data_IF_985433591119
#
_entry.id   IF_985433591119
#
_cell.length_a   1.000
_cell.length_b   1.000
_cell.length_c   1.000
_cell.angle_alpha   90.00
_cell.angle_beta   90.00
_cell.angle_gamma   90.00
#
_symmetry.space_group_name_H-M   'P 1'
#
loop_
_entity.id
_entity.type
_entity.pdbx_description
1 polymer ?
#
# COMPACT_ATOMS: atom_id res chain seq x y z
N UNK A 1 -2.29 -1.38 -24.06
CA UNK A 1 -0.69 -1.71 -23.19
C UNK A 1 -1.24 -1.74 -21.95
N UNK A 2 -1.32 -2.76 -21.30
CA UNK A 2 -1.69 -2.89 -19.78
C UNK A 2 -0.45 -2.61 -19.06
N UNK A 3 0.47 -1.44 -18.52
CA UNK A 3 1.79 -1.90 -18.39
C UNK A 3 1.55 -2.17 -16.70
N UNK A 4 2.59 -2.91 -16.57
CA UNK A 4 2.52 -3.82 -14.76
C UNK A 4 3.43 -2.63 -14.92
N UNK A 5 2.67 -2.25 -13.41
CA UNK A 5 3.54 -1.17 -12.30
C UNK A 5 4.73 -2.09 -11.61
N UNK A 6 5.69 -1.67 -11.80
CA UNK A 6 6.98 -2.38 -11.18
C UNK A 6 7.05 -2.48 -9.93
N UNK A 7 7.30 -3.63 -9.76
CA UNK A 7 7.12 -3.33 -7.86
C UNK A 7 8.36 -2.64 -7.28
N UNK A 8 9.65 -2.02 -7.55
CA UNK A 8 9.69 -1.05 -7.15
C UNK A 8 8.64 0.31 -7.05
N UNK A 9 8.53 0.25 -8.10
CA UNK A 9 7.32 1.51 -7.84
C UNK A 9 5.79 1.51 -7.04
N UNK A 10 5.49 -0.43 -7.27
CA UNK A 10 5.01 -0.10 -5.46
C UNK A 10 4.84 0.01 -4.32
N UNK A 11 6.68 -0.33 -4.01
CA UNK A 11 7.01 -0.18 -2.84
C UNK A 11 7.02 1.68 -2.67
N UNK A 12 7.48 2.31 -3.70
CA UNK A 12 7.87 3.44 -3.44
C UNK A 12 6.24 3.96 -2.78
N UNK A 13 5.36 3.54 -3.44
CA UNK A 13 4.09 4.33 -2.74
C UNK A 13 3.65 3.69 -1.68
N UNK A 14 3.70 2.32 -1.76
CA UNK A 14 3.93 1.60 -0.24
C UNK A 14 4.47 2.75 0.85
N UNK A 15 5.58 2.61 1.25
CA UNK A 15 6.51 3.23 2.05
C UNK A 15 5.82 5.02 1.76
N UNK A 16 5.77 5.58 1.29
CA UNK A 16 5.35 7.05 0.83
C UNK A 16 3.93 7.56 1.30
N UNK A 17 3.14 6.61 0.82
CA UNK A 17 1.64 6.76 1.61
C UNK A 17 1.03 5.92 2.65
N UNK A 18 1.22 4.37 2.29
CA UNK A 18 0.84 3.71 3.51
C UNK A 18 1.57 3.08 4.72
N UNK A 19 2.85 3.11 4.49
CA UNK A 19 3.45 2.65 5.76
C UNK A 19 3.13 2.93 7.10
N UNK A 20 1.77 1.93 7.30
CA UNK A 20 1.33 2.19 8.46
C UNK A 20 1.79 2.06 10.16
N UNK A 21 2.54 0.87 10.11
CA UNK A 21 3.87 0.71 11.41
C UNK A 21 4.47 2.02 11.34
N UNK A 22 5.12 2.05 10.57
CA UNK A 22 5.80 3.52 10.31
C UNK A 22 7.37 2.97 10.18
N UNK A 23 7.52 1.80 9.37
CA UNK A 23 9.29 1.22 9.16
C UNK A 23 9.97 2.33 8.72
N UNK A 24 9.83 2.89 8.07
CA UNK A 24 10.64 4.10 6.93
C UNK A 24 10.15 5.50 7.50
N UNK A 25 12.13 5.67 8.10
CA UNK A 25 11.69 6.85 8.73
C UNK A 25 12.06 8.56 7.88
N UNK A 26 11.61 9.68 7.82
CA UNK A 26 10.99 10.13 6.95
C UNK A 26 12.26 11.10 6.21
N UNK A 27 12.42 11.07 5.55
CA UNK A 27 13.79 11.04 4.05
C UNK A 27 14.97 9.79 4.16
N UNK A 28 14.53 8.74 4.66
CA UNK A 28 14.87 7.52 4.41
C UNK A 28 14.38 6.77 2.33
N UNK A 29 15.48 5.62 2.89
CA UNK A 29 14.70 4.88 1.38
C UNK A 29 14.63 3.80 1.96
N UNK A 30 13.76 3.02 1.54
CA UNK A 30 13.55 1.18 1.35
C UNK A 30 14.64 0.27 0.94
N UNK A 31 15.15 0.72 -0.05
CA UNK A 31 16.07 0.23 -0.43
C UNK A 31 16.86 -0.65 0.39
N UNK A 32 17.39 -1.77 0.37
CA UNK A 32 18.37 -2.28 0.81
C UNK A 32 18.26 -2.66 2.60
N UNK A 33 16.63 -2.09 2.98
CA UNK A 33 16.29 -2.80 4.14
C UNK A 33 16.05 -4.14 4.43
N UNK A 34 16.13 -4.50 5.73
CA UNK A 34 15.58 -5.72 5.58
C UNK A 34 13.85 -6.03 5.33
N UNK A 35 13.15 -4.86 5.80
CA UNK A 35 11.74 -5.16 5.72
C UNK A 35 11.18 -4.80 4.12
N UNK A 36 12.26 -4.31 3.53
CA UNK A 36 11.89 -3.91 1.87
C UNK A 36 10.97 -4.17 1.07
N UNK A 37 10.45 -5.81 1.58
CA UNK A 37 9.79 -6.18 0.79
C UNK A 37 8.17 -6.19 2.06
N UNK A 38 7.87 -6.13 3.35
CA UNK A 38 6.79 -5.76 4.11
C UNK A 38 5.47 -6.03 3.73
N UNK A 39 5.67 -5.01 2.42
CA UNK A 39 4.50 -4.70 2.06
C UNK A 39 4.00 -5.00 0.57
N UNK A 40 4.90 -5.72 0.43
CA UNK A 40 5.05 -6.37 -1.24
C UNK A 40 3.67 -7.33 -1.48
N UNK A 41 3.03 -8.03 -0.64
CA UNK A 41 1.97 -9.16 -0.74
C UNK A 41 0.58 -8.36 -0.84
N UNK A 42 0.84 -7.41 -0.17
CA UNK A 42 -0.49 -6.34 -0.23
C UNK A 42 -0.71 -5.37 -1.21
N UNK A 43 0.48 -5.15 -1.44
CA UNK A 43 0.49 -4.09 -2.67
C UNK A 43 0.33 -4.62 -3.85
N UNK A 44 1.16 -5.95 -4.05
CA UNK A 44 0.72 -6.50 -5.18
C UNK A 44 -0.62 -7.43 -5.29
N UNK A 45 -1.45 -7.63 -4.44
CA UNK A 45 -3.07 -7.68 -4.33
C UNK A 45 -3.99 -6.86 -4.85
N UNK A 46 -3.74 -5.39 -3.76
CA UNK A 46 -4.11 -4.61 -4.47
C UNK A 46 -4.06 -3.45 -5.81
N UNK A 47 -2.92 -3.93 -6.27
CA UNK A 47 -2.44 -3.89 -7.88
C UNK A 47 -3.31 -4.40 -8.30
N UNK A 48 -2.82 -6.18 -8.51
CA UNK A 48 -3.39 -7.26 -9.03
C UNK A 48 -4.93 -7.02 -9.60
N UNK A 49 -5.55 -6.47 -8.03
CA UNK A 49 -7.10 -6.46 -8.36
C UNK A 49 -7.77 -5.12 -8.81
N UNK A 50 -6.94 -4.11 -8.73
CA UNK A 50 -7.30 -2.83 -9.65
C UNK A 50 -7.26 -2.67 -10.74
N UNK A 51 -6.31 -3.75 -11.25
CA UNK A 51 -6.03 -3.68 -13.29
C UNK A 51 -7.59 -5.22 -13.55
N UNK A 52 -8.03 -5.40 -12.52
CA UNK A 52 -8.71 -6.42 -12.74
C UNK A 52 -10.64 -5.54 -12.87
N UNK A 53 -11.01 -6.11 -11.36
CA UNK A 53 -12.27 -5.53 -10.91
C UNK A 53 -12.49 -4.28 -10.00
N UNK A 54 -11.43 -4.19 -9.26
CA UNK A 54 -11.71 -3.34 -8.25
C UNK A 54 -11.46 -1.72 -8.64
N UNK A 55 -12.77 -1.15 -7.97
CA UNK A 55 -12.79 0.37 -8.33
C UNK A 55 -11.81 0.28 -7.02
N UNK A 56 -11.33 1.69 -6.63
CA UNK A 56 -10.23 2.63 -5.35
C UNK A 56 -10.91 2.48 -4.24
N UNK A 57 -12.32 2.17 -3.74
CA UNK A 57 -12.98 2.09 -2.62
C UNK A 57 -13.11 0.60 -2.05
N UNK A 58 -13.05 0.05 -3.01
CA UNK A 58 -12.75 -1.97 -2.94
C UNK A 58 -10.97 -2.21 -2.45
N UNK A 59 -10.17 -1.04 -3.18
CA UNK A 59 -8.77 -1.37 -2.27
C UNK A 59 -8.09 -0.54 -1.48
N UNK A 60 -9.03 0.64 -0.73
CA UNK A 60 -9.26 1.14 0.02
C UNK A 60 -9.62 0.03 1.30
N UNK A 61 -11.07 -0.34 1.03
CA UNK A 61 -11.27 -1.38 2.58
C UNK A 61 -10.42 -2.17 2.29
N UNK A 62 -10.24 -2.94 1.32
CA UNK A 62 -8.74 -3.89 1.44
C UNK A 62 -7.78 -3.79 2.09
N UNK A 63 -6.99 -2.05 1.89
CA UNK A 63 -5.68 -1.91 2.59
C UNK A 63 -5.81 -1.54 4.52
N UNK A 64 -7.31 -0.81 4.42
CA UNK A 64 -8.16 -0.59 5.76
C UNK A 64 -8.14 -1.91 6.82
N UNK A 65 -8.72 -3.17 5.86
CA UNK A 65 -8.88 -4.44 6.81
C UNK A 65 -7.31 -5.07 7.08
N UNK A 66 -5.93 -4.94 5.98
CA UNK A 66 -5.12 -5.18 6.57
C UNK A 66 -4.34 -4.50 7.39
N UNK A 67 -4.71 -3.14 7.12
CA UNK A 67 -4.07 -2.53 8.84
C UNK A 67 -4.75 -2.68 10.12
N UNK A 68 -5.63 -2.68 10.37
CA UNK A 68 -6.63 -2.52 11.02
C UNK A 68 -6.89 -4.01 11.81
N UNK A 69 -6.67 -5.05 10.92
CA UNK A 69 -7.42 -6.32 11.27
C UNK A 69 -6.18 -7.42 11.35
N UNK A 70 -5.32 -7.31 10.05
CA UNK A 70 -3.93 -8.61 10.11
C UNK A 70 -2.88 -7.70 10.40
N UNK A 71 -2.69 -6.57 10.72
CA UNK A 71 -1.54 -5.98 11.42
C UNK A 71 -1.50 -5.70 13.19
N UNK A 72 -3.26 -5.68 13.05
CA UNK A 72 -3.96 -5.22 14.88
C UNK A 72 -3.45 -4.14 14.70
N UNK A 73 -3.34 -2.99 14.01
CA UNK A 73 -3.03 -1.56 14.57
C UNK A 73 -4.29 -0.61 15.00
N UNK A 74 -5.20 -1.79 14.82
CA UNK A 74 -6.93 -0.62 15.25
C UNK A 74 -7.00 0.42 13.95
N UNK A 75 -8.53 0.36 13.86
CA UNK A 75 -8.67 2.20 13.43
C UNK A 75 -8.24 2.98 14.03
N UNK A 76 -7.66 4.14 12.86
CA UNK A 76 -6.84 5.53 13.19
C UNK A 76 -7.67 6.47 12.38
N UNK A 77 -7.38 7.76 12.46
CA UNK A 77 -8.19 8.58 11.86
C UNK A 77 -7.28 8.96 10.71
N UNK A 78 -6.26 8.45 10.13
CA UNK A 78 -4.93 8.46 9.50
C UNK A 78 -5.18 7.18 8.39
N UNK A 79 -5.93 6.00 8.99
CA UNK A 79 -6.06 4.74 8.26
C UNK A 79 -6.71 4.59 6.55
N UNK A 80 -7.88 5.47 6.83
CA UNK A 80 -8.52 5.75 5.70
C UNK A 80 -8.25 6.49 4.61
N UNK A 81 -7.41 8.01 5.03
CA UNK A 81 -6.51 8.70 4.09
C UNK A 81 -5.67 8.07 3.48
N UNK A 82 -4.74 7.48 4.43
CA UNK A 82 -3.23 6.41 3.59
C UNK A 82 -4.06 5.37 2.90
N UNK A 83 -4.88 4.75 3.11
CA UNK A 83 -5.31 3.91 1.92
C UNK A 83 -6.07 4.20 0.73
N UNK A 84 -6.83 5.39 1.32
CA UNK A 84 -7.29 6.09 0.15
C UNK A 84 -5.95 6.31 -0.71
N UNK A 85 -5.29 7.58 -0.56
CA UNK A 85 -3.83 7.88 -1.03
C UNK A 85 -2.88 7.08 -1.73
N UNK A 86 -2.91 5.51 -1.49
CA UNK A 86 -2.26 4.58 -1.77
C UNK A 86 -2.87 4.05 -2.99
N UNK A 87 -3.95 3.46 -2.28
CA UNK A 87 -5.26 3.12 -3.69
C UNK A 87 -5.20 4.10 -5.25
N UNK A 88 -4.98 5.31 -4.85
CA UNK A 88 -5.23 6.27 -6.11
C UNK A 88 -3.96 6.28 -6.85
N UNK A 89 -3.01 5.57 -5.82
CA UNK A 89 -1.34 5.95 -6.40
C UNK A 89 -1.24 4.46 -7.72
N UNK A 90 -1.67 3.68 -7.07
CA UNK A 90 -1.49 2.26 -7.25
C UNK A 90 -2.33 2.36 -8.65
N UNK A 91 -3.12 3.20 -9.09
CA UNK A 91 -4.89 2.79 -9.94
C UNK A 91 -4.00 4.12 -11.18
N UNK A 92 -3.29 5.12 -10.43
CA UNK A 92 -2.45 6.19 -11.56
C UNK A 92 -1.82 5.42 -13.05
#
# INVERSE_FOLDING_TARGET
>A
MHGHLKLSCLRDIGFSEWDPIGLLAKGEVWDQKPFADEYDPYLLEAAGRLRRDWIVDDAVEFLMKIECDHMGLGLRATSRPRADATAKAIRA
#
